data_IF_383974441597
#
_entry.id   IF_383974441597
#
_cell.length_a   1.000
_cell.length_b   1.000
_cell.length_c   1.000
_cell.angle_alpha   90.00
_cell.angle_beta   90.00
_cell.angle_gamma   90.00
#
_symmetry.space_group_name_H-M   'P 1'
#
loop_
_entity.id
_entity.type
_entity.pdbx_description
1 polymer ?
#
# COMPACT_ATOMS: atom_id res chain seq x y z
N UNK A 1 -15.27 -16.30 32.57
CA UNK A 1 -15.19 -16.72 30.83
C UNK A 1 -13.73 -16.50 30.34
N UNK A 2 -13.63 -17.88 29.65
CA UNK A 2 -12.20 -18.41 28.97
C UNK A 2 -12.21 -17.28 27.87
N UNK A 3 -11.54 -16.36 27.83
CA UNK A 3 -11.12 -15.10 26.64
C UNK A 3 -10.15 -16.53 26.09
N UNK A 4 -11.51 -17.04 24.59
CA UNK A 4 -10.58 -17.87 23.76
C UNK A 4 -10.50 -16.98 22.54
N UNK A 5 -9.32 -16.45 22.42
CA UNK A 5 -8.91 -16.05 21.44
C UNK A 5 -9.11 -16.45 20.12
N UNK A 6 -9.81 -15.54 18.93
CA UNK A 6 -10.33 -16.61 17.94
C UNK A 6 -8.85 -17.04 17.11
N UNK A 7 -9.04 -17.86 16.26
CA UNK A 7 -7.94 -18.85 15.77
C UNK A 7 -7.29 -18.09 14.54
N UNK A 8 -6.14 -18.12 13.63
CA UNK A 8 -6.25 -17.16 12.86
C UNK A 8 -6.84 -18.09 11.62
N UNK A 9 -7.47 -19.30 11.29
CA UNK A 9 -7.98 -19.71 10.50
C UNK A 9 -9.45 -18.96 10.49
N UNK A 10 -10.33 -18.32 11.86
CA UNK A 10 -11.39 -18.16 12.17
C UNK A 10 -10.49 -16.68 11.65
N UNK A 11 -9.87 -16.10 12.02
CA UNK A 11 -9.80 -14.35 11.09
C UNK A 11 -9.52 -14.55 10.02
N UNK A 12 -9.14 -15.40 9.20
CA UNK A 12 -9.07 -15.35 7.78
C UNK A 12 -10.71 -15.95 7.00
N UNK A 13 -10.93 -16.57 7.49
CA UNK A 13 -12.30 -17.08 7.24
C UNK A 13 -13.52 -15.55 7.01
N UNK A 14 -13.06 -14.59 8.51
CA UNK A 14 -13.97 -13.28 8.66
C UNK A 14 -13.33 -12.03 8.19
N UNK A 15 -12.03 -12.38 7.44
CA UNK A 15 -10.96 -11.18 7.12
C UNK A 15 -11.65 -10.27 5.91
N UNK A 16 -13.05 -10.83 5.43
CA UNK A 16 -13.13 -10.37 4.09
C UNK A 16 -14.00 -9.20 3.60
N UNK A 17 -14.69 -8.96 5.13
CA UNK A 17 -15.80 -7.53 5.12
C UNK A 17 -15.05 -6.18 4.92
N UNK A 18 -13.22 -5.87 4.96
CA UNK A 18 -12.65 -4.51 4.77
C UNK A 18 -12.00 -5.34 3.67
N UNK A 19 -11.50 -4.05 3.34
CA UNK A 19 -9.99 -4.02 2.00
C UNK A 19 -9.69 -2.55 2.10
N UNK A 20 -8.90 -2.29 0.87
CA UNK A 20 -8.22 -1.63 0.66
C UNK A 20 -8.43 -0.35 -1.30
N UNK A 21 -8.60 0.93 -0.37
CA UNK A 21 -8.84 1.91 -1.32
C UNK A 21 -7.80 1.80 -2.41
N UNK A 22 -7.54 1.52 -3.92
CA UNK A 22 -6.27 1.68 -4.49
C UNK A 22 -5.82 2.71 -5.16
N UNK A 23 -6.29 3.78 -4.38
CA UNK A 23 -5.72 5.16 -4.92
C UNK A 23 -5.11 5.88 -3.74
N UNK A 24 -6.17 5.41 -2.72
CA UNK A 24 -5.52 6.31 -1.15
C UNK A 24 -4.64 5.48 -0.63
N UNK A 25 -5.39 4.09 -0.51
CA UNK A 25 -4.61 3.25 0.24
C UNK A 25 -5.55 3.22 1.88
N UNK A 26 -6.35 3.92 1.73
CA UNK A 26 -7.67 3.80 3.02
C UNK A 26 -8.69 2.45 2.81
N UNK A 27 -8.18 1.80 3.99
CA UNK A 27 -8.83 0.71 4.50
C UNK A 27 -10.44 1.19 4.41
N UNK A 28 -11.40 0.74 3.47
CA UNK A 28 -12.79 0.75 3.22
C UNK A 28 -13.55 -1.02 3.12
N UNK A 29 -14.68 -0.61 3.05
CA UNK A 29 -15.38 -1.35 2.74
C UNK A 29 -15.28 -2.50 1.90
N UNK A 30 -15.25 -3.71 1.00
CA UNK A 30 -15.49 -4.24 0.31
C UNK A 30 -16.12 -3.86 -0.57
N UNK A 31 -17.72 -3.91 -0.45
CA UNK A 31 -18.80 -3.41 -1.43
C UNK A 31 -19.25 -1.67 -1.25
N UNK A 32 -17.64 -1.26 -0.97
CA UNK A 32 -17.91 -0.12 -1.13
C UNK A 32 -18.13 0.59 -2.48
N UNK A 33 -19.05 1.54 -2.71
CA UNK A 33 -19.28 2.08 -4.18
C UNK A 33 -18.02 3.47 -4.25
N UNK A 34 -18.50 3.88 -3.14
CA UNK A 34 -16.63 4.99 -3.37
C UNK A 34 -16.31 5.58 -1.80
N UNK A 35 -14.95 5.50 -2.32
CA UNK A 35 -14.19 5.84 -0.88
C UNK A 35 -14.59 6.84 -0.34
N UNK A 36 -14.90 6.85 0.98
CA UNK A 36 -15.25 7.80 2.31
C UNK A 36 -14.15 8.92 2.04
N UNK A 37 -12.86 8.50 1.97
CA UNK A 37 -11.49 9.31 2.18
C UNK A 37 -11.10 10.23 1.12
N UNK A 38 -11.03 9.38 0.01
CA UNK A 38 -10.30 10.52 -1.20
C UNK A 38 -11.64 10.26 -2.28
N UNK A 39 -13.05 10.72 -2.04
CA UNK A 39 -14.31 10.28 -3.21
C UNK A 39 -14.27 9.35 -4.34
N UNK A 40 -13.06 8.57 -4.83
CA UNK A 40 -13.03 8.22 -5.53
C UNK A 40 -13.98 7.02 -6.03
N UNK A 41 -14.16 6.71 -7.63
CA UNK A 41 -15.50 5.89 -7.57
C UNK A 41 -14.09 3.97 -7.45
N UNK A 42 -15.12 3.50 -6.04
CA UNK A 42 -14.01 1.93 -5.83
C UNK A 42 -15.01 0.63 -6.27
N UNK A 43 -16.27 1.06 -7.19
CA UNK A 43 -16.82 -0.07 -7.23
C UNK A 43 -15.78 -1.19 -7.93
N UNK A 44 -15.91 -2.35 -7.36
CA UNK A 44 -15.33 -3.61 -7.74
C UNK A 44 -13.66 -3.67 -8.04
N UNK A 45 -13.24 -2.67 -7.10
CA UNK A 45 -11.63 -2.12 -7.01
C UNK A 45 -11.13 -2.38 -5.87
N UNK A 46 -11.87 -2.61 -5.09
CA UNK A 46 -11.07 -2.30 -3.25
C UNK A 46 -10.38 -4.12 -3.76
N UNK A 47 -9.06 -3.95 -2.85
CA UNK A 47 -7.67 -4.53 -2.99
C UNK A 47 -8.14 -5.04 -1.37
N UNK A 48 -8.03 -6.81 -1.70
CA UNK A 48 -8.07 -7.20 -0.23
C UNK A 48 -6.23 -7.97 0.32
N UNK A 49 -5.07 -7.09 -0.65
CA UNK A 49 -4.08 -7.53 0.33
C UNK A 49 -3.73 -6.32 0.59
N UNK A 50 -3.36 -6.09 1.79
CA UNK A 50 -2.29 -4.81 2.40
C UNK A 50 -1.39 -4.37 1.01
N UNK A 51 -2.00 -3.43 0.80
CA UNK A 51 -0.63 -3.09 -0.36
C UNK A 51 -0.22 -1.96 0.49
N UNK A 52 1.14 -2.40 0.47
CA UNK A 52 1.92 -1.24 0.82
C UNK A 52 2.18 -0.27 0.28
N UNK A 53 0.95 0.17 -0.89
CA UNK A 53 1.27 1.52 -1.55
C UNK A 53 0.80 2.48 -0.90
N UNK A 54 1.37 2.07 0.78
CA UNK A 54 1.35 4.12 1.35
C UNK A 54 3.15 4.71 0.34
N UNK A 55 3.67 3.81 -0.14
CA UNK A 55 4.87 3.95 -0.57
C UNK A 55 4.85 4.47 -2.65
N UNK A 56 5.14 5.97 -2.81
CA UNK A 56 4.38 6.50 -4.24
C UNK A 56 5.33 5.93 -5.28
N UNK A 57 4.71 6.54 -6.75
CA UNK A 57 4.91 6.02 -8.15
C UNK A 57 6.51 6.28 -8.06
N UNK A 58 7.39 5.95 -7.31
CA UNK A 58 8.93 5.77 -7.35
C UNK A 58 9.01 4.76 -6.28
N UNK A 59 9.66 3.25 -6.60
CA UNK A 59 9.53 2.19 -5.55
C UNK A 59 11.02 2.65 -4.86
N UNK A 60 11.24 2.75 -3.73
CA UNK A 60 11.95 3.25 -3.11
C UNK A 60 13.63 2.48 -3.45
N UNK A 61 13.79 1.60 -4.25
CA UNK A 61 14.89 0.88 -5.20
C UNK A 61 15.34 2.10 -6.06
N UNK A 62 14.19 2.61 -7.06
CA UNK A 62 14.26 3.52 -7.84
C UNK A 62 15.37 5.00 -7.46
N UNK A 63 14.63 5.50 -6.29
CA UNK A 63 15.35 6.94 -5.73
C UNK A 63 16.30 6.99 -5.17
N UNK A 64 17.01 5.54 -4.73
CA UNK A 64 18.53 5.16 -4.39
C UNK A 64 19.43 5.22 -5.06
N UNK A 65 18.93 4.50 -6.27
CA UNK A 65 19.60 4.37 -7.65
C UNK A 65 19.76 5.67 -8.48
N UNK A 66 18.70 6.31 -8.38
CA UNK A 66 19.00 7.54 -9.08
C UNK A 66 20.12 8.56 -8.35
N UNK A 67 19.99 8.53 -7.01
CA UNK A 67 20.56 9.33 -5.97
C UNK A 67 22.62 9.12 -5.91
N UNK A 68 22.31 7.45 -6.32
CA UNK A 68 23.93 7.14 -6.21
C UNK A 68 24.32 7.53 -7.81
N UNK A 69 23.77 7.12 -8.72
CA UNK A 69 24.14 7.82 -9.93
C UNK A 69 24.39 9.03 -9.96
N UNK A 70 23.51 10.05 -9.50
CA UNK A 70 23.86 11.94 -9.54
C UNK A 70 25.48 11.88 -8.48
N UNK A 71 25.74 11.45 -7.68
CA UNK A 71 26.78 11.29 -6.72
C UNK A 71 27.70 10.57 -6.99
N UNK A 72 27.96 9.49 -7.76
CA UNK A 72 28.94 8.97 -8.85
C UNK A 72 29.34 10.19 -9.73
N UNK A 73 28.23 10.26 -10.74
CA UNK A 73 28.75 11.37 -11.84
C UNK A 73 29.12 12.96 -11.32
N UNK A 74 28.77 13.45 -10.16
CA UNK A 74 29.35 14.50 -9.93
C UNK A 74 30.71 14.29 -8.99
N UNK A 75 31.21 12.94 -8.25
CA UNK A 75 32.65 12.59 -8.08
C UNK A 75 33.56 12.51 -9.51
N UNK A 76 32.90 11.83 -10.33
CA UNK A 76 33.83 11.53 -11.56
C UNK A 76 33.96 12.96 -12.29
N UNK A 77 32.97 13.93 -11.95
CA UNK A 77 33.62 15.31 -12.92
C UNK A 77 34.06 16.32 -11.61
N UNK A 78 34.57 16.01 -10.66
CA UNK A 78 35.26 17.03 -9.42
C UNK A 78 36.59 16.16 -9.52
N UNK A 79 36.89 15.11 -10.12
CA UNK A 79 37.74 14.39 -10.37
C UNK A 79 38.82 14.58 -11.47
N UNK A 80 38.08 15.19 -12.63
CA UNK A 80 38.68 15.36 -13.71
C UNK A 80 39.07 16.84 -14.20
#
# INVERSE_FOLDING_TARGET
MVDDDPTDDDLDRFAGETGYCPDCGAEIWDEAYQCPHCNEIVENRVSHTPTDQAGGILSAKSVVVLVIMIIAVLVLLQLR
#
